data_IF_088345625530
#
_entry.id   IF_088345625530
#
_cell.length_a   1.000
_cell.length_b   1.000
_cell.length_c   1.000
_cell.angle_alpha   90.00
_cell.angle_beta   90.00
_cell.angle_gamma   90.00
#
_symmetry.space_group_name_H-M   'P 1'
#
loop_
_entity.id
_entity.type
_entity.pdbx_description
1 polymer ?
#
# COMPACT_ATOMS: atom_id res chain seq x y z
N UNK A 1 -8.39 -12.23 -9.64
CA UNK A 1 -7.15 -12.74 -8.83
C UNK A 1 -7.09 -13.58 -7.61
N UNK A 2 -6.21 -14.62 -7.20
CA UNK A 2 -6.62 -15.25 -5.60
C UNK A 2 -5.01 -15.11 -4.97
N UNK A 3 -4.88 -14.91 -3.88
CA UNK A 3 -3.96 -13.61 -3.44
C UNK A 3 -2.30 -14.48 -3.37
N UNK A 4 -2.05 -15.53 -3.75
CA UNK A 4 -0.57 -16.37 -3.52
C UNK A 4 -0.69 -16.07 -5.20
N UNK A 5 -0.87 -15.96 -6.04
CA UNK A 5 -0.83 -16.45 -7.85
C UNK A 5 -0.62 -14.78 -7.87
N UNK A 6 -1.07 -13.45 -7.38
CA UNK A 6 -0.98 -12.43 -7.23
C UNK A 6 0.63 -11.83 -7.65
N UNK A 7 1.48 -12.21 -6.74
CA UNK A 7 2.64 -11.49 -6.38
C UNK A 7 3.39 -11.87 -7.94
N UNK A 8 3.26 -13.13 -8.27
CA UNK A 8 3.86 -13.28 -9.71
C UNK A 8 3.64 -12.57 -10.84
N UNK A 9 2.53 -12.31 -11.20
CA UNK A 9 1.85 -11.58 -12.24
C UNK A 9 2.44 -10.66 -13.02
N UNK A 10 3.39 -9.80 -12.19
CA UNK A 10 4.32 -9.05 -12.29
C UNK A 10 5.67 -9.30 -13.64
N UNK A 11 6.32 -8.69 -13.93
CA UNK A 11 7.84 -8.98 -14.62
C UNK A 11 8.60 -8.14 -13.95
N UNK A 12 8.62 -7.64 -12.72
CA UNK A 12 9.19 -7.03 -11.54
C UNK A 12 9.63 -8.08 -10.22
N UNK A 13 10.45 -7.63 -9.16
CA UNK A 13 10.90 -8.50 -8.33
C UNK A 13 9.21 -9.24 -7.48
N UNK A 14 9.85 -10.01 -7.16
CA UNK A 14 8.65 -11.25 -6.90
C UNK A 14 8.94 -10.94 -5.16
N UNK A 15 7.70 -10.86 -4.13
CA UNK A 15 7.95 -10.53 -2.99
C UNK A 15 7.69 -12.40 -2.50
N UNK A 16 8.43 -13.11 -1.69
CA UNK A 16 8.07 -14.43 -1.69
C UNK A 16 8.02 -13.93 0.38
N UNK A 17 8.21 -13.48 0.68
CA UNK A 17 7.95 -13.59 2.82
C UNK A 17 8.36 -12.36 2.89
N UNK A 18 8.12 -12.17 4.55
CA UNK A 18 8.41 -11.22 5.14
C UNK A 18 7.32 -10.27 5.74
N UNK A 19 7.30 -9.34 6.49
CA UNK A 19 6.76 -8.12 7.17
C UNK A 19 7.48 -7.30 7.50
N UNK A 20 6.37 -5.66 7.49
CA UNK A 20 6.88 -4.71 7.42
C UNK A 20 7.69 -3.94 8.79
N UNK A 21 7.81 -4.75 9.88
CA UNK A 21 8.63 -4.41 10.42
C UNK A 21 9.81 -4.84 10.28
N UNK A 22 10.40 -6.55 9.83
CA UNK A 22 11.43 -6.61 9.41
C UNK A 22 12.00 -6.68 8.27
N UNK A 23 11.47 -5.44 7.17
CA UNK A 23 11.44 -5.07 5.96
C UNK A 23 12.09 -3.82 6.37
N UNK A 24 11.23 -2.85 7.25
CA UNK A 24 12.20 -1.68 7.78
C UNK A 24 13.54 -1.81 8.62
N UNK A 25 13.57 -2.91 9.75
CA UNK A 25 14.91 -2.88 10.09
C UNK A 25 15.74 -3.93 9.96
N UNK A 26 15.96 -4.76 8.41
CA UNK A 26 16.85 -5.93 8.01
C UNK A 26 16.73 -5.23 6.45
N UNK A 27 15.68 -4.46 5.98
CA UNK A 27 16.39 -4.38 4.62
C UNK A 27 15.41 -5.26 3.96
N UNK A 28 15.89 -5.75 2.39
CA UNK A 28 15.50 -6.85 2.11
C UNK A 28 16.36 -7.63 1.49
N UNK A 29 16.38 -8.60 1.46
CA UNK A 29 17.45 -9.83 1.11
C UNK A 29 17.00 -10.97 -0.44
N UNK A 30 17.78 -11.38 -0.85
CA UNK A 30 17.72 -11.96 -2.37
C UNK A 30 17.35 -13.24 -1.61
N UNK A 31 16.32 -14.39 -2.51
CA UNK A 31 16.45 -15.45 -2.03
C UNK A 31 17.45 -16.51 -1.54
N UNK A 32 18.55 -16.44 -2.90
CA UNK A 32 19.99 -17.17 -2.80
C UNK A 32 20.65 -16.84 -1.34
N UNK A 33 20.54 -16.02 -0.81
CA UNK A 33 21.33 -15.28 0.27
C UNK A 33 20.48 -15.60 1.64
N UNK A 34 19.73 -17.08 1.48
CA UNK A 34 18.71 -17.72 2.62
C UNK A 34 19.04 -18.83 2.93
N UNK A 35 19.79 -19.61 3.05
CA UNK A 35 20.27 -20.89 4.00
C UNK A 35 19.99 -21.00 4.50
N UNK A 36 18.91 -21.09 5.27
CA UNK A 36 18.57 -21.98 6.10
C UNK A 36 18.13 -20.72 7.66
N UNK A 37 17.74 -19.68 7.35
CA UNK A 37 17.52 -18.87 8.54
C UNK A 37 16.08 -18.03 8.61
N UNK A 38 15.08 -18.23 9.38
CA UNK A 38 14.02 -17.70 9.98
C UNK A 38 13.86 -16.33 8.85
N UNK A 39 12.78 -16.02 8.70
CA UNK A 39 13.26 -15.09 7.04
C UNK A 39 13.43 -13.50 6.86
N UNK A 40 13.97 -13.06 6.93
CA UNK A 40 14.50 -11.48 6.58
C UNK A 40 13.35 -11.40 5.15
N UNK A 41 12.74 -10.30 5.09
CA UNK A 41 12.42 -10.05 3.69
C UNK A 41 13.07 -10.18 2.38
N UNK A 42 12.27 -11.27 1.82
CA UNK A 42 12.58 -11.75 0.78
C UNK A 42 12.21 -11.81 -0.40
N UNK A 43 12.91 -11.54 -1.69
CA UNK A 43 12.02 -11.38 -3.15
C UNK A 43 13.26 -12.08 -4.15
N UNK A 44 12.83 -12.72 -5.30
CA UNK A 44 13.14 -13.22 -6.26
C UNK A 44 13.68 -12.06 -7.16
N UNK A 45 14.65 -11.98 -7.46
CA UNK A 45 15.78 -11.11 -8.84
C UNK A 45 15.29 -11.73 -10.21
N UNK A 46 14.71 -12.69 -10.38
CA UNK A 46 14.65 -13.28 -11.34
C UNK A 46 13.23 -13.26 -12.11
N UNK A 47 12.30 -11.65 -11.21
CA UNK A 47 11.34 -11.74 -11.62
C UNK A 47 10.08 -12.63 -11.96
N UNK A 48 8.92 -12.00 -12.10
CA UNK A 48 7.51 -13.06 -12.44
C UNK A 48 7.09 -12.91 -13.60
N UNK A 49 6.08 -13.78 -14.00
CA UNK A 49 5.41 -14.56 -15.13
C UNK A 49 5.33 -12.90 -15.96
N UNK A 50 5.31 -11.82 -15.93
CA UNK A 50 5.40 -10.87 -16.96
C UNK A 50 3.97 -10.44 -17.87
N UNK A 51 2.86 -11.06 -16.67
CA UNK A 51 1.66 -10.08 -17.30
C UNK A 51 1.16 -8.66 -17.22
N UNK A 52 2.37 -8.21 -15.70
CA UNK A 52 2.28 -6.78 -16.15
C UNK A 52 3.47 -6.30 -15.85
N UNK A 53 3.96 -5.32 -16.84
CA UNK A 53 4.84 -4.69 -16.74
C UNK A 53 5.28 -3.42 -15.72
N UNK A 54 6.14 -3.34 -14.91
CA UNK A 54 6.57 -1.88 -14.56
C UNK A 54 5.99 -2.09 -13.14
N UNK A 55 5.56 -2.85 -12.27
CA UNK A 55 5.02 -2.81 -11.11
C UNK A 55 5.29 -4.76 -9.77
N UNK A 56 5.38 -4.23 -8.71
CA UNK A 56 6.04 -5.27 -8.03
C UNK A 56 4.48 -5.12 -7.30
N UNK A 57 4.05 -6.91 -7.04
CA UNK A 57 2.58 -6.95 -6.16
C UNK A 57 2.72 -7.52 -5.28
N UNK A 58 1.89 -7.16 -4.15
CA UNK A 58 1.74 -8.00 -3.23
C UNK A 58 0.18 -8.37 -2.92
N UNK A 59 0.07 -8.99 -1.79
CA UNK A 59 -1.24 -9.49 -1.51
C UNK A 59 -1.83 -10.25 0.03
N UNK A 60 -2.83 -10.42 0.22
CA UNK A 60 -3.19 -10.42 1.60
C UNK A 60 -2.48 -8.75 2.37
N UNK A 61 -3.32 -7.78 1.47
CA UNK A 61 -1.98 -6.77 1.62
C UNK A 61 -2.22 -6.30 3.12
N UNK A 62 -3.25 -5.11 2.69
CA UNK A 62 -3.62 -4.55 4.50
C UNK A 62 -4.07 -5.22 5.44
N UNK A 63 -4.04 -6.59 5.40
CA UNK A 63 -5.00 -7.42 6.10
C UNK A 63 -3.63 -8.15 7.35
N UNK A 64 -1.75 -7.49 6.41
CA UNK A 64 -1.22 -8.34 6.93
C UNK A 64 -0.56 -7.18 7.24
N UNK A 65 -0.61 -6.03 7.29
CA UNK A 65 0.15 -5.04 7.32
C UNK A 65 1.54 -5.03 6.32
N UNK A 66 1.70 -5.19 5.25
CA UNK A 66 2.28 -5.28 4.04
C UNK A 66 2.61 -3.72 3.51
N UNK A 67 2.46 -2.97 3.92
CA UNK A 67 2.59 -1.73 3.28
C UNK A 67 4.35 -1.35 3.50
N UNK A 68 4.78 -1.34 4.48
CA UNK A 68 6.08 -0.72 4.12
C UNK A 68 7.00 -1.94 3.78
N UNK A 69 6.51 -3.62 3.84
CA UNK A 69 7.06 -4.14 2.96
C UNK A 69 7.05 -3.68 1.79
N UNK A 70 6.00 -3.57 0.97
CA UNK A 70 5.59 -3.40 -0.58
C UNK A 70 6.67 -1.82 -0.68
N UNK A 71 6.82 -1.05 -0.12
CA UNK A 71 7.68 0.33 0.11
C UNK A 71 8.97 -0.27 0.08
N UNK A 72 9.47 -1.06 0.97
CA UNK A 72 10.91 -0.92 1.32
C UNK A 72 11.25 -2.50 0.18
N UNK A 73 10.59 -3.09 -0.15
CA UNK A 73 10.53 -3.94 -1.82
C UNK A 73 11.53 -2.65 -2.47
N UNK A 74 10.09 -2.07 -2.98
CA UNK A 74 10.82 -0.47 -4.03
C UNK A 74 11.83 0.08 -3.93
N UNK A 75 12.15 0.46 -2.89
CA UNK A 75 13.15 1.77 -2.38
C UNK A 75 14.86 0.47 -2.31
N UNK A 76 14.07 -0.57 -2.20
CA UNK A 76 16.03 -1.48 -2.52
C UNK A 76 16.31 -2.32 -3.50
N UNK A 77 15.13 -2.40 -4.70
CA UNK A 77 14.81 -3.28 -5.86
C UNK A 77 14.90 -2.15 -6.87
N UNK A 78 14.30 -0.84 -6.81
CA UNK A 78 13.51 0.02 -8.02
C UNK A 78 15.44 0.12 -9.06
N UNK A 79 16.25 0.33 -8.83
CA UNK A 79 17.20 0.43 -9.56
C UNK A 79 17.89 -1.32 -9.87
N UNK A 80 17.69 -1.62 -9.90
CA UNK A 80 17.73 -3.27 -10.44
C UNK A 80 17.56 -3.43 -12.10
N UNK A 81 18.86 -3.39 -12.63
CA UNK A 81 18.83 -3.37 -14.33
C UNK A 81 17.24 -4.64 -14.97
N UNK A 82 16.41 -4.21 -15.50
CA UNK A 82 15.63 -5.02 -16.08
C UNK A 82 14.09 -5.26 -15.61
N UNK A 83 14.59 -5.53 -13.93
CA UNK A 83 13.09 -5.88 -12.90
C UNK A 83 12.83 -4.57 -12.22
N UNK A 84 13.77 -4.16 -12.06
CA UNK A 84 13.84 -2.60 -11.09
C UNK A 84 12.40 -2.02 -11.58
N UNK A 85 11.59 -1.48 -10.58
CA UNK A 85 10.33 -0.42 -10.65
C UNK A 85 10.00 0.35 -9.19
N UNK A 86 9.68 1.67 -9.69
CA UNK A 86 9.22 1.91 -8.11
C UNK A 86 7.89 2.00 -7.75
N UNK A 87 7.34 1.37 -9.18
CA UNK A 87 5.69 1.40 -8.67
C UNK A 87 5.01 -0.23 -7.73
N UNK A 88 4.36 0.21 -6.89
CA UNK A 88 3.53 -1.44 -6.55
C UNK A 88 2.17 -1.29 -6.64
N UNK A 89 1.52 -2.71 -6.05
CA UNK A 89 0.45 -2.75 -5.96
C UNK A 89 0.38 -3.67 -4.63
N UNK A 90 -0.44 -3.10 -3.82
CA UNK A 90 -0.83 -4.02 -2.98
C UNK A 90 -2.45 -4.25 -3.16
N UNK A 91 -2.67 -5.55 -2.93
CA UNK A 91 -4.48 -6.17 -3.46
C UNK A 91 -4.69 -6.41 -1.73
N UNK A 92 -5.91 -6.38 -1.34
CA UNK A 92 -5.79 -6.94 -0.27
C UNK A 92 -6.99 -8.26 -0.19
N UNK A 93 -7.32 -8.81 0.81
CA UNK A 93 -8.22 -9.95 0.77
C UNK A 93 -9.67 -9.64 0.36
N UNK A 94 -9.77 -10.57 -0.11
CA UNK A 94 -11.71 -10.08 -0.87
C UNK A 94 -11.56 -9.31 -2.00
N UNK A 95 -10.25 -9.15 -2.37
CA UNK A 95 -10.43 -7.84 -3.45
C UNK A 95 -9.30 -8.35 -4.59
N UNK A 96 -9.96 -7.82 -6.23
CA UNK A 96 -9.31 -8.65 -7.04
C UNK A 96 -9.26 -6.87 -8.28
N UNK A 97 -7.69 -6.91 -8.56
CA UNK A 97 -7.77 -5.79 -9.19
C UNK A 97 -7.67 -6.36 -10.99
N UNK A 98 -8.83 -5.84 -11.63
CA UNK A 98 -8.88 -6.34 -13.08
C UNK A 98 -8.29 -5.66 -13.78
N UNK A 99 -7.33 -6.13 -14.72
CA UNK A 99 -6.56 -5.50 -15.44
C UNK A 99 -6.55 -5.83 -16.81
N UNK A 100 -7.37 -4.85 -17.72
CA UNK A 100 -7.59 -5.06 -18.83
C UNK A 100 -6.50 -4.21 -20.06
N UNK A 101 -6.01 -4.99 -21.36
CA UNK A 101 -4.66 -4.52 -21.84
C UNK A 101 -3.59 -4.52 -21.35
N UNK A 102 -3.17 -5.35 -20.30
CA UNK A 102 -1.96 -5.01 -19.33
C UNK A 102 -0.70 -5.21 -19.79
N UNK A 103 -0.45 -5.40 -21.22
CA UNK A 103 0.70 -5.17 -22.04
C UNK A 103 1.25 -3.75 -22.58
N UNK A 104 -0.19 -3.25 -23.28
CA UNK A 104 -0.14 -1.98 -24.04
C UNK A 104 -1.10 -0.97 -23.07
N UNK A 105 -2.32 -0.77 -22.74
CA UNK A 105 -2.17 0.68 -21.78
C UNK A 105 -3.27 -0.38 -20.41
N UNK A 106 -2.46 -0.82 -19.62
CA UNK A 106 -3.47 -1.27 -18.74
C UNK A 106 -3.97 -0.44 -17.91
N UNK A 107 -5.22 -1.13 -18.13
CA UNK A 107 -6.43 -0.36 -17.21
C UNK A 107 -6.72 -1.79 -16.20
N UNK A 108 -6.57 -0.84 -14.80
CA UNK A 108 -7.07 -1.76 -13.58
C UNK A 108 -8.44 -1.37 -12.67
N UNK A 109 -9.72 -2.35 -12.78
CA UNK A 109 -10.81 -1.83 -12.20
C UNK A 109 -10.66 -2.50 -10.87
N UNK A 110 -11.43 -2.30 -10.06
CA UNK A 110 -11.16 -2.79 -8.64
C UNK A 110 -12.26 -3.34 -8.88
N UNK A 111 -12.06 -4.54 -8.01
CA UNK A 111 -13.39 -5.37 -7.53
C UNK A 111 -13.71 -6.21 -5.99
N UNK A 112 -14.02 -5.92 -5.63
CA UNK A 112 -14.82 -6.47 -4.25
C UNK A 112 -15.37 -7.82 -4.05
N UNK A 113 -15.28 -8.14 -3.09
CA UNK A 113 -16.72 -8.88 -2.38
C UNK A 113 -17.61 -8.28 -1.60
N UNK A 114 -19.18 -8.89 -1.69
CA UNK A 114 -20.03 -7.77 -1.01
C UNK A 114 -19.64 -7.21 0.19
N UNK A 115 -19.84 -5.69 0.08
CA UNK A 115 -19.86 -5.57 1.73
C UNK A 115 -18.64 -5.50 1.91
N UNK A 116 -17.44 -5.13 1.58
CA UNK A 116 -16.10 -5.27 1.53
C UNK A 116 -15.32 -3.85 1.72
N UNK A 117 -14.66 -3.30 3.06
CA UNK A 117 -13.85 -2.12 3.44
C UNK A 117 -12.70 -2.48 2.67
N UNK A 118 -12.38 -3.63 1.90
CA UNK A 118 -11.32 -3.69 1.36
C UNK A 118 -10.84 -2.79 -0.23
N UNK A 119 -9.30 -2.69 -0.79
CA UNK A 119 -9.19 -2.37 -1.58
C UNK A 119 -7.64 -2.49 -2.37
N UNK A 120 -7.63 -1.87 -3.37
CA UNK A 120 -5.91 -1.77 -3.66
C UNK A 120 -5.51 -0.53 -3.50
N UNK A 121 -4.21 -0.72 -2.73
CA UNK A 121 -3.31 0.37 -2.86
C UNK A 121 -2.10 0.31 -3.29
N UNK A 122 -1.83 1.64 -3.99
CA UNK A 122 -0.82 2.30 -5.43
C UNK A 122 0.06 2.90 -4.43
N UNK A 123 1.22 2.77 -4.55
CA UNK A 123 2.46 3.55 -4.52
C UNK A 123 3.24 3.55 -5.43
N UNK A 124 4.41 5.20 -5.38
CA UNK A 124 5.21 5.37 -6.60
C UNK A 124 6.42 6.04 -5.83
N UNK A 125 7.18 5.41 -5.55
CA UNK A 125 8.61 5.70 -5.12
C UNK A 125 9.27 6.36 -5.21
N UNK A 126 9.68 6.72 -6.68
CA UNK A 126 10.26 7.47 -7.80
C UNK A 126 10.76 8.77 -7.34
N UNK A 127 10.07 9.78 -6.12
CA UNK A 127 10.77 10.66 -5.36
C UNK A 127 11.57 10.55 -3.90
N UNK A 128 11.34 9.63 -3.96
CA UNK A 128 11.86 9.21 -2.18
C UNK A 128 13.50 9.26 -2.58
N UNK A 129 14.29 9.52 -1.60
CA UNK A 129 15.81 9.61 -1.60
C UNK A 129 16.00 8.04 -1.51
N UNK A 130 16.67 7.46 -2.44
CA UNK A 130 17.62 6.19 -1.99
C UNK A 130 18.05 5.72 -1.22
N UNK A 131 18.25 6.10 -0.19
CA UNK A 131 19.23 6.20 0.99
C UNK A 131 18.27 5.04 1.93
N UNK A 132 18.15 3.83 1.67
CA UNK A 132 17.92 2.70 2.04
C UNK A 132 18.74 1.99 3.18
N UNK A 133 18.25 2.25 4.63
CA UNK A 133 18.89 1.76 5.77
C UNK A 133 17.73 1.58 7.01
N UNK A 134 18.35 1.31 7.98
CA UNK A 134 17.57 0.86 9.23
C UNK A 134 17.26 1.78 10.03
N UNK A 135 18.29 2.74 9.83
CA UNK A 135 18.08 4.54 10.28
C UNK A 135 17.70 5.24 9.74
N UNK A 136 17.37 5.34 8.47
CA UNK A 136 16.92 6.06 6.95
C UNK A 136 15.37 6.48 7.48
N UNK A 137 15.88 8.44 6.79
CA UNK A 137 14.08 8.43 7.44
C UNK A 137 13.66 8.33 5.77
N UNK A 138 12.53 8.15 5.54
CA UNK A 138 11.57 8.10 4.49
C UNK A 138 10.69 9.32 4.36
N UNK A 139 10.93 9.98 3.87
CA UNK A 139 10.05 11.52 3.73
C UNK A 139 9.11 10.89 2.66
N UNK A 140 7.83 11.98 2.56
CA UNK A 140 6.78 12.14 1.66
C UNK A 140 6.85 10.72 0.56
N UNK A 141 6.66 9.57 1.21
CA UNK A 141 6.39 8.46 0.24
C UNK A 141 4.76 8.70 -0.28
N UNK A 142 4.43 9.07 -1.39
CA UNK A 142 3.22 9.14 -1.92
C UNK A 142 2.29 7.90 -2.33
N UNK A 143 1.24 7.68 -1.51
CA UNK A 143 0.26 6.65 -1.96
C UNK A 143 -0.79 7.01 -1.84
N UNK A 144 -1.97 5.82 -2.85
CA UNK A 144 -3.19 5.85 -2.67
C UNK A 144 -4.07 4.77 -2.76
N UNK A 145 -5.26 5.00 -2.31
CA UNK A 145 -6.23 3.54 -1.94
C UNK A 145 -7.64 3.75 -2.45
N UNK A 146 -8.05 2.68 -3.33
CA UNK A 146 -8.65 2.62 -4.67
C UNK A 146 -9.87 1.33 -3.91
N UNK A 147 -10.98 1.46 -3.89
CA UNK A 147 -11.74 0.82 -3.64
C UNK A 147 -13.13 0.59 -4.70
N UNK A 148 -14.25 -0.26 -4.65
CA UNK A 148 -14.80 -1.27 -5.19
C UNK A 148 -15.42 -0.21 -6.55
N UNK A 149 -15.33 -0.49 -7.42
CA UNK A 149 -15.67 0.36 -9.15
C UNK A 149 -14.95 1.57 -9.35
N UNK A 150 -13.56 1.75 -8.79
CA UNK A 150 -12.87 2.48 -8.94
C UNK A 150 -11.64 2.25 -9.57
N UNK A 151 -11.51 2.81 -11.30
CA UNK A 151 -10.24 1.76 -12.50
C UNK A 151 -8.92 3.46 -12.04
N UNK A 152 -7.91 2.39 -11.98
CA UNK A 152 -6.89 3.31 -12.70
C UNK A 152 -6.34 2.94 -14.03
N UNK A 153 -5.49 4.17 -14.80
CA UNK A 153 -4.67 3.77 -15.66
C UNK A 153 -3.43 3.71 -15.18
N UNK A 154 -2.51 2.39 -15.31
CA UNK A 154 -1.43 2.55 -14.87
C UNK A 154 -0.44 2.45 -15.46
N UNK A 155 -0.48 3.46 -16.74
CA UNK A 155 0.49 3.75 -17.21
C UNK A 155 0.64 5.27 -16.82
N UNK A 156 -0.42 5.91 -16.63
CA UNK A 156 -0.42 7.18 -16.59
C UNK A 156 -0.61 7.44 -15.35
N UNK A 157 -1.23 6.84 -14.15
CA UNK A 157 -1.55 6.93 -13.04
C UNK A 157 -2.87 7.51 -12.79
N UNK A 158 -3.97 7.95 -13.86
CA UNK A 158 -4.94 8.71 -13.47
C UNK A 158 -5.90 7.83 -13.11
N UNK A 159 -7.01 8.29 -12.33
CA UNK A 159 -8.06 7.55 -11.57
C UNK A 159 -9.19 8.16 -11.90
N UNK A 160 -10.32 7.36 -12.26
CA UNK A 160 -11.85 7.82 -12.32
C UNK A 160 -12.36 7.13 -11.30
N UNK A 161 -12.69 7.64 -10.36
CA UNK A 161 -13.54 6.91 -8.94
C UNK A 161 -15.05 6.31 -9.35
N UNK A 162 -15.68 5.45 -9.11
CA UNK A 162 -16.66 5.38 -9.28
C UNK A 162 -17.88 6.50 -9.39
N UNK A 163 -18.80 6.36 -10.27
CA UNK A 163 -19.76 7.78 -10.26
C UNK A 163 -20.95 8.04 -9.27
N UNK A 164 -20.82 6.71 -8.23
CA UNK A 164 -22.24 7.03 -6.86
C UNK A 164 -21.03 7.99 -5.64
N UNK A 165 -19.41 7.80 -5.93
CA UNK A 165 -18.97 8.28 -4.72
C UNK A 165 -18.94 9.86 -5.25
N UNK A 166 -18.52 10.52 -3.78
CA UNK A 166 -18.51 11.92 -4.01
C UNK A 166 -17.74 12.42 -3.59
N UNK A 167 -16.71 13.62 -3.54
CA UNK A 167 -16.39 14.39 -3.19
C UNK A 167 -16.09 14.18 -1.10
N UNK A 168 -15.15 13.74 -0.87
CA UNK A 168 -14.91 13.69 0.86
C UNK A 168 -14.49 15.52 1.30
N UNK A 169 -13.75 16.32 0.93
CA UNK A 169 -13.67 17.26 0.88
C UNK A 169 -14.58 18.51 1.36
N UNK A 170 -14.70 19.12 2.18
CA UNK A 170 -15.55 19.53 2.74
C UNK A 170 -17.01 18.57 3.36
N UNK A 171 -16.93 17.77 2.68
CA UNK A 171 -18.35 16.82 3.75
C UNK A 171 -17.75 15.64 4.50
N UNK A 172 -16.33 15.90 5.14
CA UNK A 172 -15.91 14.83 6.27
C UNK A 172 -16.93 14.85 7.40
N UNK A 173 -16.77 13.31 8.09
CA UNK A 173 -17.88 12.96 8.78
C UNK A 173 -17.21 12.88 9.62
N UNK A 174 -15.51 13.01 10.58
CA UNK A 174 -15.42 13.34 11.55
C UNK A 174 -14.46 14.40 11.96
N UNK A 175 -14.55 14.29 12.79
CA UNK A 175 -13.69 16.08 13.38
C UNK A 175 -12.00 15.65 13.34
N UNK A 176 -11.95 14.06 14.48
CA UNK A 176 -10.35 14.12 14.62
C UNK A 176 -9.98 12.57 14.09
N UNK A 177 -8.40 12.67 13.38
CA UNK A 177 -7.67 11.65 13.17
C UNK A 177 -7.96 10.15 14.19
N UNK A 178 -7.27 9.24 13.82
CA UNK A 178 -7.56 8.19 15.42
C UNK A 178 -5.85 7.66 14.72
N UNK A 179 -5.16 8.21 15.85
CA UNK A 179 -3.40 7.72 15.45
C UNK A 179 -3.37 5.92 16.13
N UNK A 180 -2.61 5.19 14.85
CA UNK A 180 -2.40 3.61 15.39
C UNK A 180 -0.90 3.60 16.34
N UNK A 181 -1.10 2.87 17.36
CA UNK A 181 0.15 2.67 18.51
C UNK A 181 1.23 1.58 17.76
N UNK A 182 -0.01 0.84 16.89
CA UNK A 182 1.10 0.11 16.29
C UNK A 182 0.65 -0.50 14.92
N UNK A 183 1.10 0.77 13.85
CA UNK A 183 0.68 0.86 12.72
C UNK A 183 1.10 0.03 11.30
N UNK A 184 1.92 -1.34 11.89
CA UNK A 184 2.27 -1.95 11.32
C UNK A 184 1.83 -3.50 11.51
N UNK A 185 1.00 -3.77 12.19
CA UNK A 185 0.27 -4.67 12.85
C UNK A 185 -0.47 -5.50 11.70
N UNK A 186 0.04 -6.75 11.71
CA UNK A 186 -0.56 -7.98 11.12
C UNK A 186 -1.95 -8.60 11.72
N UNK A 187 -2.34 -8.20 12.47
CA UNK A 187 -3.06 -7.87 13.45
C UNK A 187 -4.70 -7.32 12.73
N UNK A 188 -6.04 -8.42 12.68
CA UNK A 188 -7.35 -6.95 12.04
C UNK A 188 -7.82 -6.98 13.42
N UNK A 189 -7.92 -5.43 13.14
CA UNK A 189 -8.09 -4.31 11.46
C UNK A 189 -7.12 -3.72 11.26
N UNK A 190 -6.91 -4.07 9.85
CA UNK A 190 -5.22 -3.21 9.21
C UNK A 190 -5.28 -1.78 10.19
N UNK A 191 -4.24 -1.71 10.71
CA UNK A 191 -4.12 0.01 11.06
C UNK A 191 -3.41 0.69 9.99
N UNK A 192 -2.78 0.56 9.18
CA UNK A 192 -2.80 1.41 8.39
C UNK A 192 -4.05 1.64 7.64
N UNK A 193 -4.83 1.22 6.87
CA UNK A 193 -6.04 1.34 6.19
C UNK A 193 -6.86 2.21 6.67
N UNK A 194 -6.85 1.74 8.30
CA UNK A 194 -8.03 2.58 9.10
C UNK A 194 -7.75 3.78 9.22
N UNK A 195 -6.29 4.12 9.56
CA UNK A 195 -5.93 5.45 9.97
C UNK A 195 -6.27 6.21 8.85
N UNK A 196 -5.53 5.66 7.66
CA UNK A 196 -5.75 6.92 6.52
C UNK A 196 -7.05 6.66 5.89
N UNK A 197 -7.95 5.90 6.15
CA UNK A 197 -9.86 6.18 5.75
C UNK A 197 -9.87 7.03 6.86
N UNK A 198 -9.82 6.77 8.08
CA UNK A 198 -10.50 8.21 9.34
C UNK A 198 -9.66 9.37 8.78
N UNK A 199 -8.15 9.02 8.30
CA UNK A 199 -7.95 10.77 8.36
C UNK A 199 -8.48 11.31 6.72
N UNK A 200 -8.95 10.56 5.81
CA UNK A 200 -9.36 10.99 4.82
C UNK A 200 -10.58 11.56 4.42
N UNK A 201 -11.48 11.22 5.59
CA UNK A 201 -12.74 11.78 6.08
C UNK A 201 -13.02 12.98 7.56
N UNK A 202 -11.75 13.10 8.17
CA UNK A 202 -11.47 13.82 8.82
C UNK A 202 -11.80 15.43 8.93
N UNK A 203 -11.70 16.21 9.96
CA UNK A 203 -11.29 17.42 9.68
C UNK A 203 -9.58 17.76 9.72
N UNK A 204 -8.79 17.09 10.24
CA UNK A 204 -7.46 17.34 10.30
C UNK A 204 -6.54 16.68 9.44
N UNK A 205 -5.73 17.24 9.31
CA UNK A 205 -4.80 17.24 8.25
C UNK A 205 -3.67 16.19 7.94
N UNK A 206 -3.40 15.67 9.35
CA UNK A 206 -2.13 14.78 9.55
C UNK A 206 -2.77 13.91 10.67
N UNK A 207 -1.65 12.79 11.06
CA UNK A 207 -1.61 12.01 12.03
C UNK A 207 -0.74 11.60 12.17
N UNK A 208 -0.13 11.17 13.21
CA UNK A 208 1.10 10.80 14.19
C UNK A 208 0.85 9.34 14.60
N UNK A 209 1.50 8.01 13.84
CA UNK A 209 1.45 6.79 14.82
C UNK A 209 2.88 6.35 14.86
N UNK A 210 2.85 5.37 15.71
CA UNK A 210 3.94 4.54 15.86
C UNK A 210 4.09 3.07 15.81
N UNK A 211 5.18 2.64 15.91
CA UNK A 211 5.13 0.79 15.46
C UNK A 211 4.95 0.55 17.04
N UNK A 212 4.44 -0.82 17.17
CA UNK A 212 4.38 -1.55 18.73
C UNK A 212 5.45 -1.36 19.41
N UNK A 213 5.14 -0.68 20.74
CA UNK A 213 6.52 0.21 22.00
C UNK A 213 6.77 -1.02 22.29
N UNK A 214 6.77 -2.33 22.46
CA UNK A 214 7.64 -3.55 23.04
C UNK A 214 8.67 -4.34 21.50
N UNK A 215 8.67 -3.79 20.80
CA UNK A 215 9.43 -3.95 19.08
C UNK A 215 10.36 -3.01 18.89
N UNK A 216 11.84 -3.27 18.94
CA UNK A 216 12.88 -2.28 18.51
C UNK A 216 13.73 -2.70 17.48
N UNK A 217 14.16 -1.57 17.21
CA UNK A 217 13.70 -0.19 17.14
C UNK A 217 12.10 0.13 16.78
N UNK A 218 11.88 1.31 17.39
CA UNK A 218 10.62 1.84 17.28
C UNK A 218 10.52 2.97 15.95
N UNK A 219 9.62 2.78 15.52
CA UNK A 219 9.10 3.62 14.59
C UNK A 219 8.09 4.57 15.01
N UNK A 220 8.30 5.54 14.24
CA UNK A 220 7.25 7.11 14.20
C UNK A 220 6.93 6.91 12.59
N UNK A 221 5.46 6.98 12.04
CA UNK A 221 4.80 7.07 10.99
C UNK A 221 3.95 8.49 10.84
N UNK A 222 4.43 9.74 9.80
CA UNK A 222 3.48 10.73 9.82
C UNK A 222 2.43 10.69 8.34
N UNK A 223 1.12 10.46 9.04
CA UNK A 223 0.48 10.72 7.94
C UNK A 223 0.20 12.12 7.26
N UNK A 224 -0.01 12.53 5.99
CA UNK A 224 -0.57 14.15 5.89
C UNK A 224 -1.34 13.78 4.29
N UNK A 225 -2.54 14.40 4.41
CA UNK A 225 -3.43 14.73 3.30
C UNK A 225 -3.84 15.88 2.69
N UNK A 226 -2.18 16.83 2.92
CA UNK A 226 -2.70 18.25 2.43
C UNK A 226 -2.97 18.13 1.14
N UNK A 227 -2.30 17.38 0.26
CA UNK A 227 -2.47 17.18 -1.34
C UNK A 227 -3.27 15.94 -1.38
N UNK A 228 -3.69 15.19 -1.16
CA UNK A 228 -4.91 14.41 -0.86
C UNK A 228 -6.43 14.46 -1.77
N UNK A 229 -6.62 13.71 -2.58
CA UNK A 229 -7.91 13.76 -2.60
C UNK A 229 -9.06 12.66 -2.59
N UNK A 230 -9.68 13.09 -1.90
CA UNK A 230 -10.78 12.26 -1.37
C UNK A 230 -12.01 12.04 -1.94
N UNK A 231 -12.95 10.75 -1.96
CA UNK A 231 -13.76 10.32 -2.93
C UNK A 231 -14.65 9.22 -1.77
N UNK A 232 -15.75 9.13 -1.57
CA UNK A 232 -16.28 8.39 -0.77
C UNK A 232 -17.44 7.91 -0.62
N UNK A 233 -18.60 7.03 -0.31
CA UNK A 233 -20.68 6.87 -0.24
C UNK A 233 -20.23 5.22 -0.15
N UNK A 234 -21.96 5.49 0.80
CA UNK A 234 -22.25 3.69 1.11
C UNK A 234 -22.24 3.24 -0.61
N UNK A 235 -21.76 1.94 -0.55
CA UNK A 235 -22.22 0.81 -1.30
C UNK A 235 -23.45 1.38 -1.91
N UNK A 236 -23.74 1.00 -3.05
CA UNK A 236 -24.93 1.44 -3.57
C UNK A 236 -25.70 -0.12 -3.72
N UNK A 237 -26.62 -0.27 -2.95
CA UNK A 237 -27.45 -1.50 -2.65
C UNK A 237 -27.44 -2.29 -1.53
N UNK A 238 -25.81 -1.62 -1.18
CA UNK A 238 -26.14 -2.51 0.59
C UNK A 238 -26.94 -2.32 1.89
N UNK A 239 -27.79 -3.34 1.88
CA UNK A 239 -28.48 -3.03 2.86
C UNK A 239 -27.58 -2.37 4.34
N UNK A 240 -26.33 -2.89 4.85
CA UNK A 240 -25.85 -2.53 6.11
C UNK A 240 -25.22 -1.02 5.64
N UNK A 241 -25.34 0.14 4.35
CA UNK A 241 -25.24 1.03 4.26
C UNK A 241 -23.27 1.08 4.53
N UNK A 242 -22.26 -0.07 3.38
CA UNK A 242 -21.02 -0.04 3.86
C UNK A 242 -20.68 1.05 3.58
N UNK A 243 -19.93 2.43 4.66
CA UNK A 243 -19.16 3.02 3.76
C UNK A 243 -17.70 2.56 3.27
N UNK A 244 -17.68 3.13 1.79
CA UNK A 244 -15.96 3.28 1.61
C UNK A 244 -15.59 4.39 1.24
N UNK A 245 -14.06 4.74 1.39
CA UNK A 245 -13.21 5.73 1.01
C UNK A 245 -12.22 5.44 -0.06
N UNK A 246 -11.83 6.22 -0.51
CA UNK A 246 -11.05 6.34 -1.52
C UNK A 246 -10.19 7.56 -1.97
N UNK A 247 -8.70 7.05 -2.16
CA UNK A 247 -7.67 8.39 -2.14
C UNK A 247 -6.69 8.06 -2.90
N UNK A 248 -6.31 9.85 -3.70
CA UNK A 248 -4.80 9.24 -3.84
C UNK A 248 -3.97 10.67 -3.12
N UNK A 249 -2.47 10.28 -3.79
CA UNK A 249 -1.72 11.49 -2.72
C UNK A 249 -1.69 11.54 -1.62
N UNK A 250 -1.89 10.79 -0.79
CA UNK A 250 -1.93 10.92 0.53
C UNK A 250 -0.17 10.36 0.94
N UNK A 251 0.60 11.45 1.83
CA UNK A 251 2.11 11.49 2.06
C UNK A 251 1.77 10.55 2.98
N UNK A 252 3.33 9.64 3.23
CA UNK A 252 3.63 9.03 4.77
C UNK A 252 5.10 9.44 5.20
N UNK A 253 5.61 9.86 6.21
CA UNK A 253 6.83 9.67 6.40
C UNK A 253 7.30 8.77 7.81
N UNK A 254 8.55 8.24 7.60
CA UNK A 254 8.37 6.92 8.71
C UNK A 254 9.88 7.48 9.20
N UNK A 255 9.98 7.63 9.97
CA UNK A 255 11.40 7.83 11.21
C UNK A 255 11.35 6.83 12.18
N UNK A 256 12.68 6.32 12.34
CA UNK A 256 13.53 5.37 13.37
C UNK A 256 13.22 6.60 14.70
N UNK A 257 12.72 6.18 15.63
CA UNK A 257 12.75 6.94 16.95
C UNK A 257 14.35 6.75 17.75
N UNK A 258 14.59 7.49 18.05
CA UNK A 258 15.99 7.49 18.97
C UNK A 258 15.84 6.92 20.10
N UNK A 259 16.53 5.68 19.80
CA UNK A 259 16.58 5.14 21.75
C UNK A 259 16.81 5.55 22.73
#
# INVERSE_FOLDING_TARGET
MVAGNSAIMGNSVVIHSGDSMNALVQGTKYEESLSGKRFPLAYCKYGGLGFLNNYVLDSHFSDKGHEMRLIRTLLDSRDLPDIGTPKGLGVDENTALVISNPLSKPVGKVITAEVSLSGVFFVDVSTVPAESSSKATYEKIPFSFFTVNDTIDLTSGEVTYASWKIPIAGEEWFEDAIPSSDIFSAETPSEWRQTNRRLIDCKEVNVTCTSLSSVLPRFQVFFDRLEAVGFGADIPNDPKKTYVASYRNMLATIKPLKA
#
